data_IF_396767888521
#
_entry.id   IF_396767888521
#
_cell.length_a   1.000
_cell.length_b   1.000
_cell.length_c   1.000
_cell.angle_alpha   90.00
_cell.angle_beta   90.00
_cell.angle_gamma   90.00
#
_symmetry.space_group_name_H-M   'P 1'
#
loop_
_entity.id
_entity.type
_entity.pdbx_description
1 polymer ?
#
# COMPACT_ATOMS: atom_id res chain seq x y z
N UNK A 1 -11.18 -0.64 -17.61
CA UNK A 1 -10.52 0.38 -17.40
C UNK A 1 -8.25 -0.37 -16.80
N UNK A 2 -8.61 -1.39 -16.54
CA UNK A 2 -7.28 -1.94 -15.68
C UNK A 2 -6.43 -2.64 -17.00
N UNK A 3 -7.21 -3.57 -17.75
CA UNK A 3 -6.84 -4.37 -18.49
C UNK A 3 -5.94 -3.88 -19.72
N UNK A 4 -5.76 -2.40 -19.90
CA UNK A 4 -4.95 -1.59 -20.38
C UNK A 4 -3.38 -0.60 -19.77
N UNK A 5 -3.76 -1.72 -18.27
CA UNK A 5 -2.95 -0.22 -17.63
C UNK A 5 -1.69 -1.46 -17.22
N UNK A 6 -1.61 -2.96 -17.37
CA UNK A 6 -1.07 -4.26 -17.07
C UNK A 6 -0.23 -4.09 -18.23
N UNK A 7 0.41 -3.13 -19.09
CA UNK A 7 1.51 -3.63 -20.28
C UNK A 7 2.55 -3.50 -20.33
N UNK A 8 3.25 -4.45 -19.36
CA UNK A 8 4.48 -5.06 -19.55
C UNK A 8 4.87 -6.20 -18.69
N UNK A 9 5.68 -7.17 -18.62
CA UNK A 9 6.22 -7.84 -18.06
C UNK A 9 7.05 -6.69 -16.93
N UNK A 10 6.76 -7.06 -15.59
CA UNK A 10 7.33 -6.00 -14.60
C UNK A 10 6.30 -4.63 -13.27
N UNK A 11 5.14 -4.57 -14.12
CA UNK A 11 4.20 -3.70 -13.47
C UNK A 11 3.59 -4.62 -12.40
N UNK A 12 4.03 -4.03 -10.88
CA UNK A 12 3.67 -4.79 -9.94
C UNK A 12 1.86 -3.93 -9.19
N UNK A 13 1.30 -5.12 -8.92
CA UNK A 13 -0.16 -4.18 -8.38
C UNK A 13 -0.14 -4.04 -6.68
N UNK A 14 -0.32 -2.81 -6.45
CA UNK A 14 -1.26 -2.62 -5.20
C UNK A 14 -2.54 -2.76 -4.83
N UNK A 15 -2.66 -3.60 -3.80
CA UNK A 15 -3.75 -3.77 -3.39
C UNK A 15 -4.42 -3.99 -2.27
N UNK A 16 -5.83 -3.46 -1.88
CA UNK A 16 -5.71 -3.42 -0.14
C UNK A 16 -5.06 -4.89 0.75
N UNK A 17 -4.67 -4.19 1.74
CA UNK A 17 -4.32 -5.14 2.31
C UNK A 17 -5.44 -5.98 2.81
N UNK A 18 -5.43 -7.45 3.12
CA UNK A 18 -6.39 -8.24 3.43
C UNK A 18 -8.01 -8.29 2.22
N UNK A 19 -7.82 -7.89 0.89
CA UNK A 19 -8.59 -7.80 -0.10
C UNK A 19 -7.99 -9.47 -0.86
N UNK A 20 -9.46 -9.72 -1.39
CA UNK A 20 -8.92 -11.09 -2.14
C UNK A 20 -9.33 -12.25 -1.74
N UNK A 21 -9.05 -13.50 -2.46
CA UNK A 21 -9.70 -14.65 -2.39
C UNK A 21 -8.13 -15.60 -2.80
N UNK A 22 -7.65 -16.74 -2.03
CA UNK A 22 -6.88 -17.18 -2.18
C UNK A 22 -7.32 -18.79 -3.01
N UNK A 23 -7.08 -19.02 -4.27
CA UNK A 23 -7.61 -20.27 -4.69
C UNK A 23 -6.27 -20.95 -5.37
N UNK A 24 -6.22 -22.08 -5.04
CA UNK A 24 -5.02 -23.33 -5.31
C UNK A 24 -5.69 -24.04 -7.05
N UNK A 25 -5.20 -23.82 -7.83
CA UNK A 25 -5.58 -24.64 -9.23
C UNK A 25 -4.22 -24.67 -9.83
N UNK A 26 -4.01 -26.42 -10.32
CA UNK A 26 -3.28 -27.02 -10.80
C UNK A 26 -1.89 -26.62 -9.67
N UNK A 27 -1.92 -26.69 -8.44
CA UNK A 27 -0.87 -26.82 -7.56
C UNK A 27 -0.19 -25.59 -7.51
N UNK A 28 -0.60 -24.25 -7.90
CA UNK A 28 -0.61 -23.42 -8.37
C UNK A 28 -1.69 -22.04 -7.28
N UNK A 29 -0.90 -21.71 -6.21
CA UNK A 29 -1.42 -20.41 -5.49
C UNK A 29 -2.00 -19.35 -6.31
N UNK A 30 -3.28 -18.92 -6.96
CA UNK A 30 -3.56 -17.74 -7.13
C UNK A 30 -4.37 -16.82 -6.37
N UNK A 31 -3.94 -15.25 -6.65
CA UNK A 31 -4.90 -14.68 -5.85
C UNK A 31 -6.19 -13.67 -6.27
N UNK A 32 -7.58 -13.92 -6.52
CA UNK A 32 -8.32 -13.24 -6.86
C UNK A 32 -8.81 -12.34 -6.45
N UNK A 33 -8.83 -10.96 -7.16
CA UNK A 33 -8.81 -9.29 -6.72
C UNK A 33 -10.63 -8.73 -7.28
N UNK A 34 -11.05 -8.25 -6.45
CA UNK A 34 -11.98 -7.03 -7.68
C UNK A 34 -11.23 -5.77 -7.47
N UNK A 35 -11.74 -5.20 -8.59
CA UNK A 35 -11.43 -3.89 -9.10
C UNK A 35 -11.14 -3.13 -8.22
N UNK A 36 -11.77 -2.77 -7.52
CA UNK A 36 -12.25 -1.73 -6.46
C UNK A 36 -10.82 -2.06 -5.37
N UNK A 37 -10.37 -3.19 -4.99
CA UNK A 37 -9.09 -3.46 -4.18
C UNK A 37 -7.85 -3.22 -5.27
N UNK A 38 -7.79 -2.84 -5.54
CA UNK A 38 -6.69 -2.54 -6.80
C UNK A 38 -6.49 -0.92 -5.93
N UNK A 39 -5.31 -0.87 -5.66
CA UNK A 39 -5.22 0.84 -4.53
C UNK A 39 -4.04 1.35 -5.73
N UNK A 40 -3.48 0.51 -6.49
CA UNK A 40 -2.17 1.42 -7.91
C UNK A 40 -1.48 0.38 -8.01
N UNK A 41 -0.90 1.23 -9.43
CA UNK A 41 0.22 0.54 -10.20
C UNK A 41 1.28 0.87 -9.83
N UNK A 42 2.37 0.12 -9.74
CA UNK A 42 3.94 0.23 -9.98
C UNK A 42 4.54 -0.02 -10.78
N UNK A 43 5.18 0.94 -12.18
CA UNK A 43 5.94 0.59 -13.00
C UNK A 43 7.08 0.38 -12.82
N UNK A 44 7.46 0.46 -11.41
CA UNK A 44 9.44 0.10 -11.20
C UNK A 44 9.07 -0.18 -9.65
N UNK A 45 10.17 -0.24 -8.92
CA UNK A 45 10.48 -0.80 -7.74
C UNK A 45 10.20 0.43 -6.67
N UNK A 46 10.61 1.68 -7.24
CA UNK A 46 10.53 3.29 -6.70
C UNK A 46 9.16 3.15 -6.27
N UNK A 47 8.86 3.90 -4.85
CA UNK A 47 7.24 4.20 -4.88
C UNK A 47 6.81 5.63 -5.24
N UNK A 48 7.89 6.09 -6.07
CA UNK A 48 7.74 7.67 -6.84
C UNK A 48 7.09 7.06 -8.41
N UNK A 49 7.33 5.92 -8.75
CA UNK A 49 6.50 5.53 -9.43
C UNK A 49 4.98 4.94 -8.92
N UNK A 50 4.57 4.65 -8.75
CA UNK A 50 3.31 4.48 -7.92
C UNK A 50 2.27 5.34 -8.31
N UNK A 51 1.56 4.91 -9.22
CA UNK A 51 0.20 5.35 -9.88
C UNK A 51 -1.10 5.04 -8.88
N UNK A 52 -1.60 5.80 -8.69
CA UNK A 52 -2.56 5.78 -7.28
C UNK A 52 -3.81 5.08 -8.64
N UNK A 53 -4.98 4.38 -8.45
CA UNK A 53 -5.92 3.96 -9.44
C UNK A 53 -7.40 4.78 -8.78
N UNK A 54 -8.35 4.96 -9.48
CA UNK A 54 -9.52 5.90 -8.75
C UNK A 54 -9.73 7.00 -8.49
N UNK A 55 -10.46 7.83 -7.36
CA UNK A 55 -9.71 9.30 -6.75
C UNK A 55 -9.01 8.38 -5.89
N UNK A 56 -7.81 7.70 -5.69
CA UNK A 56 -7.41 7.95 -4.56
C UNK A 56 -5.79 8.47 -4.30
N UNK A 57 -5.38 9.19 -3.19
CA UNK A 57 -3.73 10.07 -3.18
C UNK A 57 -2.70 9.42 -2.66
N UNK A 58 -1.81 9.65 -2.95
CA UNK A 58 -0.87 8.51 -2.01
C UNK A 58 0.12 9.95 -1.36
N UNK A 59 0.40 9.36 -0.01
CA UNK A 59 0.58 10.83 1.11
C UNK A 59 1.62 9.86 1.56
N UNK A 60 3.08 10.77 2.11
CA UNK A 60 4.06 10.29 2.77
C UNK A 60 3.67 10.81 3.95
N UNK A 61 3.46 9.75 4.88
CA UNK A 61 3.57 9.48 6.46
C UNK A 61 4.98 9.79 7.46
N UNK A 62 5.44 11.16 7.28
CA UNK A 62 6.37 11.20 8.12
C UNK A 62 6.17 10.53 9.83
N UNK A 63 7.44 9.44 9.90
CA UNK A 63 7.90 8.97 11.07
C UNK A 63 7.39 9.88 12.51
N UNK A 64 6.78 9.83 13.22
CA UNK A 64 6.93 10.89 14.34
C UNK A 64 8.05 10.48 15.47
N UNK A 65 9.04 11.15 15.49
CA UNK A 65 10.27 10.75 16.06
C UNK A 65 9.76 10.77 17.56
N UNK A 66 9.33 9.78 18.28
CA UNK A 66 9.25 9.43 19.73
C UNK A 66 10.84 9.37 20.60
N UNK A 67 11.37 10.75 20.37
CA UNK A 67 12.51 10.78 21.35
C UNK A 67 12.47 12.11 22.01
N UNK A 68 12.08 12.31 23.04
CA UNK A 68 12.71 13.34 24.21
C UNK A 68 13.89 13.37 24.55
N UNK A 69 14.56 14.58 24.64
CA UNK A 69 15.70 13.88 25.00
C UNK A 69 16.61 13.84 26.05
N UNK A 70 15.71 12.92 26.88
CA UNK A 70 15.57 13.44 28.38
C UNK A 70 15.66 11.43 28.71
N UNK A 71 15.39 10.79 28.01
CA UNK A 71 15.90 9.10 27.88
C UNK A 71 14.33 8.55 29.22
N UNK A 72 13.54 9.26 28.89
CA UNK A 72 11.64 8.42 29.79
C UNK A 72 11.40 8.38 29.13
N UNK A 73 10.80 6.95 29.16
CA UNK A 73 9.65 6.27 28.55
C UNK A 73 8.23 5.90 29.51
N UNK A 74 7.48 6.81 29.20
CA UNK A 74 6.40 7.21 30.07
C UNK A 74 5.53 5.69 29.14
N UNK A 75 5.86 4.60 29.52
CA UNK A 75 4.71 3.56 29.01
C UNK A 75 3.03 4.12 28.79
N UNK A 76 2.27 5.02 28.06
CA UNK A 76 0.56 4.91 27.87
C UNK A 76 0.52 5.89 26.73
N UNK A 77 0.49 6.05 25.90
CA UNK A 77 -0.32 6.74 25.00
C UNK A 77 -0.76 6.05 23.58
N UNK A 78 -1.75 5.56 23.22
CA UNK A 78 -1.91 5.09 22.27
C UNK A 78 -1.33 6.25 20.88
N UNK A 79 -0.73 5.45 20.11
CA UNK A 79 -0.25 6.01 18.47
C UNK A 79 -1.10 6.26 17.63
N UNK A 80 -1.61 7.36 17.75
CA UNK A 80 -2.83 7.70 16.84
C UNK A 80 -1.93 7.86 15.14
N UNK A 81 -2.84 7.73 14.16
CA UNK A 81 -2.25 7.91 13.05
C UNK A 81 -1.93 9.54 12.98
N UNK A 82 -0.75 9.82 12.21
CA UNK A 82 -1.07 11.33 11.82
C UNK A 82 -2.07 11.71 10.93
N UNK A 83 -2.83 12.61 11.18
CA UNK A 83 -3.67 13.27 10.14
C UNK A 83 -3.19 14.35 9.15
N UNK A 84 -1.89 14.12 8.88
CA UNK A 84 -1.57 15.09 8.14
C UNK A 84 -0.15 14.95 7.30
N UNK A 85 0.44 14.65 6.01
CA UNK A 85 1.04 14.49 5.14
C UNK A 85 1.35 15.55 4.19
N UNK A 86 2.63 15.51 3.75
CA UNK A 86 2.76 16.52 2.29
C UNK A 86 2.73 16.27 1.01
#
# INVERSE_FOLDING_TARGET
>A
MLKQSLKGPGAQVVYSKYAGTEVDFNGEKHLILKDDDIVGILETDDIKDLKPLNDRVLIQIEKAEEKTAGGLFLTQATKEKPSFGT
#
